data_IF_586826952627
#
_entry.id   IF_586826952627
#
_cell.length_a   1.000
_cell.length_b   1.000
_cell.length_c   1.000
_cell.angle_alpha   90.00
_cell.angle_beta   90.00
_cell.angle_gamma   90.00
#
_symmetry.space_group_name_H-M   'P 1'
#
loop_
_entity.id
_entity.type
_entity.pdbx_description
1 polymer ?
#
# COMPACT_ATOMS: atom_id res chain seq x y z
N UNK A 1 -8.32 23.41 6.17
CA UNK A 1 -7.28 22.91 6.60
C UNK A 1 -6.10 23.35 5.19
N UNK A 2 -4.99 23.47 5.28
CA UNK A 2 -3.57 23.35 4.65
C UNK A 2 -2.79 22.20 4.90
N UNK A 3 -2.82 22.28 3.73
CA UNK A 3 -1.48 20.62 3.49
C UNK A 3 -0.26 20.73 3.20
N UNK A 4 0.77 20.03 3.85
CA UNK A 4 1.97 20.03 3.61
C UNK A 4 2.35 18.72 2.66
N UNK A 5 3.10 18.66 1.67
CA UNK A 5 3.66 17.32 1.79
C UNK A 5 4.70 17.01 2.55
N UNK A 6 4.40 15.80 3.74
CA UNK A 6 5.59 14.89 4.46
C UNK A 6 6.19 13.99 4.84
N UNK A 7 5.57 13.09 3.51
CA UNK A 7 6.32 11.89 3.55
C UNK A 7 6.03 11.31 2.34
N UNK A 8 6.73 10.54 1.71
CA UNK A 8 5.99 9.50 0.91
C UNK A 8 6.79 8.07 0.96
N UNK A 9 6.25 7.26 0.31
CA UNK A 9 6.64 5.59 0.73
C UNK A 9 7.58 5.44 -0.81
N UNK A 10 7.40 6.42 -1.85
CA UNK A 10 7.82 5.48 -3.12
C UNK A 10 7.10 4.22 -3.41
N UNK A 11 7.69 3.57 -4.42
CA UNK A 11 6.59 2.54 -5.21
C UNK A 11 5.98 1.47 -4.05
N UNK A 12 4.95 1.14 -4.26
CA UNK A 12 4.36 0.26 -3.63
C UNK A 12 4.09 -1.50 -4.32
N UNK A 13 3.73 -2.43 -3.49
CA UNK A 13 4.00 -3.51 -3.94
C UNK A 13 2.30 -4.21 -4.04
N UNK A 14 1.60 -4.73 -4.70
CA UNK A 14 0.37 -5.44 -4.81
C UNK A 14 -0.11 -5.92 -3.96
N UNK A 15 0.79 -6.51 -3.09
CA UNK A 15 0.54 -7.05 -1.27
C UNK A 15 0.83 -8.85 -1.68
N UNK A 16 0.13 -9.37 -0.48
CA UNK A 16 0.89 -10.69 -0.11
C UNK A 16 -0.62 -11.32 -0.12
N UNK A 17 -0.12 -12.55 -1.01
CA UNK A 17 -1.60 -13.76 -1.04
C UNK A 17 -1.04 -15.33 -0.37
N UNK A 18 -1.98 -15.98 0.38
CA UNK A 18 -2.02 -17.44 0.58
C UNK A 18 -1.70 -18.40 -0.54
N UNK A 19 -2.46 -17.80 -1.62
CA UNK A 19 -2.11 -18.38 -2.95
C UNK A 19 -2.17 -17.68 -4.22
N UNK A 20 -1.69 -18.63 -5.12
CA UNK A 20 -1.22 -17.94 -6.33
C UNK A 20 -2.26 -17.30 -6.80
N UNK A 21 -2.74 -16.30 -7.42
CA UNK A 21 -3.15 -15.14 -8.89
C UNK A 21 -2.98 -15.59 -9.73
N UNK A 22 -3.61 -16.43 -10.66
CA UNK A 22 -3.18 -16.71 -12.16
C UNK A 22 -4.19 -16.25 -13.44
N UNK A 23 -5.67 -15.31 -12.72
CA UNK A 23 -6.87 -14.95 -13.49
C UNK A 23 -6.93 -14.06 -12.64
N UNK A 24 -7.66 -13.41 -12.84
CA UNK A 24 -9.14 -12.70 -12.35
C UNK A 24 -10.32 -13.67 -11.50
N UNK A 25 -10.71 -14.94 -12.12
CA UNK A 25 -11.04 -15.66 -11.49
C UNK A 25 -10.60 -16.10 -9.83
N UNK A 26 -9.66 -15.42 -9.64
CA UNK A 26 -9.09 -16.26 -8.35
C UNK A 26 -9.02 -15.13 -7.27
N UNK A 27 -9.68 -13.93 -7.40
CA UNK A 27 -9.78 -12.93 -6.57
C UNK A 27 -11.51 -13.06 -5.82
N UNK A 28 -12.52 -14.10 -6.85
CA UNK A 28 -13.65 -14.53 -6.42
C UNK A 28 -13.79 -14.87 -5.12
N UNK A 29 -14.41 -14.64 -4.23
CA UNK A 29 -14.25 -14.59 -2.96
C UNK A 29 -13.21 -14.39 -1.70
N UNK A 30 -12.06 -13.96 -2.40
CA UNK A 30 -10.53 -13.94 -1.81
C UNK A 30 -11.26 -12.90 -0.53
N UNK A 31 -10.67 -13.07 0.89
CA UNK A 31 -10.82 -12.02 1.84
C UNK A 31 -9.58 -11.62 2.02
N UNK A 32 -9.56 -10.38 1.43
CA UNK A 32 -8.32 -9.65 1.11
C UNK A 32 -8.74 -8.30 2.20
N UNK A 33 -7.32 -7.72 3.10
CA UNK A 33 -7.53 -6.11 3.65
C UNK A 33 -6.82 -5.79 2.67
N UNK A 34 -7.55 -4.51 2.20
CA UNK A 34 -7.34 -3.67 1.60
C UNK A 34 -8.55 -2.32 1.37
N UNK A 35 -7.88 -0.92 2.09
CA UNK A 35 -8.37 0.19 2.38
C UNK A 35 -8.98 0.88 1.32
N UNK A 36 -10.16 1.75 1.58
CA UNK A 36 -10.34 2.90 0.20
C UNK A 36 -10.60 2.47 -0.89
N UNK A 37 -10.20 3.29 -2.14
CA UNK A 37 -10.38 3.03 -3.62
C UNK A 37 -10.37 1.57 -4.20
N UNK A 38 -8.65 1.20 -3.62
CA UNK A 38 -8.36 0.10 -3.88
C UNK A 38 -9.41 -1.26 -3.60
N UNK A 39 -9.90 -1.24 -2.09
CA UNK A 39 -10.89 -1.93 -2.01
C UNK A 39 -12.30 -2.01 -2.82
N UNK A 40 -12.46 -0.97 -2.66
CA UNK A 40 -13.63 -0.63 -3.66
C UNK A 40 -13.83 -1.13 -5.29
N UNK A 41 -12.68 -1.16 -5.91
CA UNK A 41 -12.16 -1.72 -6.85
C UNK A 41 -12.11 -3.46 -7.77
N UNK A 42 -11.10 -3.40 -5.71
CA UNK A 42 -10.86 -5.14 -6.42
C UNK A 42 -12.60 -5.80 -5.87
N UNK A 43 -13.80 -5.35 -4.93
CA UNK A 43 -14.62 -5.79 -4.99
C UNK A 43 -15.41 -6.06 -5.80
N UNK A 44 -15.32 -5.11 -7.08
CA UNK A 44 -15.76 -5.81 -8.68
C UNK A 44 -15.13 -7.13 -8.84
N UNK A 45 -14.28 -7.32 -8.65
CA UNK A 45 -13.45 -8.16 -9.12
C UNK A 45 -14.12 -9.50 -8.01
N UNK A 46 -15.12 -9.04 -7.08
CA UNK A 46 -15.49 -10.56 -6.56
C UNK A 46 -14.44 -11.04 -5.22
N UNK A 47 -14.15 -10.15 -4.49
CA UNK A 47 -13.22 -9.56 -3.41
C UNK A 47 -13.93 -9.79 -2.03
N UNK A 48 -13.98 -10.49 -1.26
CA UNK A 48 -14.47 -9.98 -0.01
C UNK A 48 -13.56 -8.94 0.93
N UNK A 49 -13.98 -8.16 0.70
CA UNK A 49 -12.83 -6.60 1.13
C UNK A 49 -12.89 -7.19 2.95
N UNK A 50 -11.80 -6.86 3.81
CA UNK A 50 -12.17 -6.52 4.85
C UNK A 50 -11.32 -5.13 5.49
N UNK A 51 -12.18 -4.80 6.29
CA UNK A 51 -11.38 -3.35 6.76
C UNK A 51 -10.97 -3.70 8.26
N UNK A 52 -9.66 -3.85 8.83
CA UNK A 52 -8.66 -3.52 9.67
C UNK A 52 -7.74 -2.95 9.92
N UNK A 53 -7.53 -2.45 11.35
CA UNK A 53 -6.32 -1.92 11.32
C UNK A 53 -4.78 -2.23 10.81
N UNK A 54 -3.78 -1.64 10.74
CA UNK A 54 -2.40 -2.52 9.93
C UNK A 54 -2.11 -3.44 11.22
N UNK A 55 -1.89 -3.03 12.55
CA UNK A 55 -1.61 -4.36 13.56
C UNK A 55 -2.51 -5.68 13.84
N UNK A 56 -3.12 -5.60 13.51
CA UNK A 56 -3.72 -7.29 13.56
C UNK A 56 -4.27 -7.75 11.53
N UNK A 57 -3.31 -7.08 11.01
CA UNK A 57 -3.15 -8.15 9.43
C UNK A 57 -2.43 -8.88 9.85
N UNK A 58 -1.22 -8.89 10.55
CA UNK A 58 -0.24 -10.55 10.55
C UNK A 58 -0.82 -11.91 11.26
N UNK A 59 -2.00 -11.09 12.37
CA UNK A 59 -2.80 -12.50 12.93
C UNK A 59 -3.52 -12.92 12.01
N UNK A 60 -4.38 -12.34 11.18
CA UNK A 60 -5.58 -12.56 10.76
C UNK A 60 -5.00 -13.13 9.47
N UNK A 61 -3.83 -12.74 9.07
CA UNK A 61 -3.25 -13.59 8.04
C UNK A 61 -2.83 -14.95 8.02
N UNK A 62 -2.25 -15.28 9.67
CA UNK A 62 -1.78 -16.39 10.11
C UNK A 62 -2.91 -17.07 10.28
N UNK A 63 -3.83 -16.84 10.89
CA UNK A 63 -5.27 -17.74 11.52
C UNK A 63 -6.14 -18.03 10.30
N UNK A 64 -6.00 -17.24 9.01
CA UNK A 64 -7.05 -17.33 7.93
C UNK A 64 -8.22 -16.82 7.68
N UNK A 65 -8.08 -15.79 8.71
CA UNK A 65 -9.70 -14.91 8.30
C UNK A 65 -9.62 -14.00 7.47
N UNK A 66 -8.04 -13.40 6.78
CA UNK A 66 -7.84 -13.03 5.81
C UNK A 66 -7.35 -14.16 5.07
N UNK A 67 -6.97 -13.98 3.50
CA UNK A 67 -6.25 -14.53 2.39
C UNK A 67 -5.37 -13.77 2.26
N UNK A 68 -5.48 -12.62 1.89
CA UNK A 68 -4.47 -11.33 1.45
C UNK A 68 -4.66 -9.79 1.74
N UNK A 69 -3.44 -9.60 2.22
CA UNK A 69 -3.05 -8.23 2.19
C UNK A 69 -2.69 -7.34 1.18
N UNK A 70 -2.75 -5.79 1.15
CA UNK A 70 -1.62 -4.84 0.98
C UNK A 70 -1.38 -4.20 2.36
N UNK A 71 -0.11 -3.36 1.77
CA UNK A 71 0.25 -2.72 3.23
C UNK A 71 1.32 -1.89 2.45
N UNK A 72 2.30 -1.68 1.92
CA UNK A 72 3.02 -0.47 2.03
C UNK A 72 4.23 -1.13 0.31
N UNK A 73 5.74 -1.91 0.89
CA UNK A 73 6.55 -2.11 0.56
C UNK A 73 7.07 -3.24 0.85
N UNK A 74 8.56 -3.57 0.21
CA UNK A 74 9.14 -4.32 0.99
C UNK A 74 10.15 -4.20 2.32
N UNK A 75 10.49 -2.82 2.98
CA UNK A 75 10.82 -2.97 3.57
C UNK A 75 9.97 -2.97 5.05
N UNK A 76 8.78 -2.21 4.69
CA UNK A 76 7.65 -2.17 5.72
C UNK A 76 7.14 -3.62 5.99
N UNK A 77 6.63 -4.43 5.03
CA UNK A 77 6.54 -5.24 5.10
C UNK A 77 7.31 -6.74 5.39
N UNK A 78 8.58 -6.57 5.50
CA UNK A 78 9.37 -7.21 6.22
C UNK A 78 9.43 -7.21 7.41
N UNK A 79 9.41 -6.19 7.82
CA UNK A 79 9.00 -5.28 9.39
C UNK A 79 7.92 -6.06 10.16
N UNK A 80 6.96 -6.10 9.26
CA UNK A 80 5.42 -6.67 9.43
C UNK A 80 5.27 -8.12 9.61
N UNK A 81 6.75 -8.66 9.05
CA UNK A 81 6.73 -10.25 9.29
C UNK A 81 5.59 -11.23 8.22
N UNK A 82 4.97 -10.23 7.08
CA UNK A 82 3.99 -10.78 6.09
C UNK A 82 4.72 -12.28 5.73
N UNK A 83 5.67 -12.10 5.39
CA UNK A 83 6.32 -13.54 5.11
C UNK A 83 6.31 -15.38 5.59
N UNK A 84 5.67 -14.83 7.03
CA UNK A 84 5.76 -15.85 8.16
C UNK A 84 4.55 -16.01 8.06
N UNK A 85 3.30 -15.74 7.41
CA UNK A 85 1.54 -15.21 7.15
C UNK A 85 1.06 -15.88 5.81
N UNK A 86 2.01 -15.17 5.03
CA UNK A 86 1.63 -15.32 3.28
C UNK A 86 3.04 -15.52 1.91
N UNK A 87 2.91 -16.16 0.98
CA UNK A 87 4.17 -16.94 0.90
C UNK A 87 4.06 -16.05 -0.74
N UNK A 88 3.33 -15.55 -1.02
CA UNK A 88 3.44 -15.11 -2.57
C UNK A 88 3.24 -13.95 -2.76
N UNK A 89 4.24 -12.87 -3.16
CA UNK A 89 4.20 -11.45 -3.40
C UNK A 89 4.17 -10.56 -4.10
N UNK A 90 3.61 -10.13 -4.70
CA UNK A 90 3.14 -9.59 -5.57
C UNK A 90 3.66 -8.09 -6.30
N UNK A 91 3.86 -7.71 -7.20
CA UNK A 91 4.06 -6.57 -7.70
C UNK A 91 3.47 -6.25 -9.13
N UNK A 92 3.45 -5.54 -9.52
CA UNK A 92 3.17 -3.62 -8.57
C UNK A 92 1.66 -3.22 -8.15
N UNK A 93 2.24 -2.51 -7.80
CA UNK A 93 0.90 -2.31 -6.96
C UNK A 93 -0.29 -0.93 -7.34
N UNK A 94 -1.09 -1.92 -7.86
CA UNK A 94 -1.99 -1.47 -8.45
C UNK A 94 -3.31 -0.50 -8.06
N UNK A 95 -3.29 -0.75 -6.90
CA UNK A 95 -4.21 0.18 -5.73
C UNK A 95 -3.81 1.54 -5.53
N UNK A 96 -2.54 1.41 -5.16
CA UNK A 96 -1.94 2.63 -5.44
C UNK A 96 -0.14 2.71 -5.02
N UNK A 97 -0.16 3.44 -6.47
CA UNK A 97 1.79 3.26 -6.55
C UNK A 97 2.34 3.57 -6.07
N UNK A 98 2.25 4.59 -4.92
CA UNK A 98 2.89 5.07 -3.84
C UNK A 98 1.99 6.35 -2.80
N UNK A 99 2.33 6.22 -1.83
CA UNK A 99 1.40 7.18 -0.68
C UNK A 99 2.28 8.02 -0.62
N UNK A 100 1.34 9.24 -0.57
CA UNK A 100 1.33 10.35 -0.43
C UNK A 100 1.20 11.30 1.29
N UNK A 101 2.06 11.07 2.01
CA UNK A 101 1.72 11.60 3.36
C UNK A 101 1.38 12.96 3.68
N UNK A 102 0.27 13.75 4.15
CA UNK A 102 0.14 15.26 4.20
C UNK A 102 0.22 15.61 5.86
N UNK A 103 0.99 16.43 6.14
CA UNK A 103 0.63 17.58 7.59
C UNK A 103 -0.40 18.12 7.15
N UNK A 104 -1.25 17.76 7.95
CA UNK A 104 -2.50 18.89 7.75
C UNK A 104 -2.83 19.56 8.99
N UNK A 105 -2.67 21.62 8.33
CA UNK A 105 -2.55 22.05 9.88
C UNK A 105 -3.91 22.91 9.74
N UNK A 106 -4.29 23.26 10.86
CA UNK A 106 -5.44 24.02 10.98
C UNK A 106 -5.10 25.50 10.38
N UNK A 107 -6.22 25.81 9.05
CA UNK A 107 -5.45 27.26 8.48
C UNK A 107 -5.37 28.41 9.48
N UNK A 108 -6.53 28.61 10.79
CA UNK A 108 -6.77 29.80 11.06
C UNK A 108 -5.21 29.89 12.40
N UNK A 109 -5.18 28.25 12.93
CA UNK A 109 -4.07 28.14 13.68
C UNK A 109 -2.48 28.62 12.42
N UNK A 110 -2.61 28.16 11.47
CA UNK A 110 -1.32 28.28 11.07
C UNK A 110 -1.06 29.78 10.40
N UNK A 111 -2.28 30.60 9.83
CA UNK A 111 -2.27 32.21 9.81
C UNK A 111 -1.80 32.75 10.67
N UNK A 112 -2.19 32.39 11.96
CA UNK A 112 -1.79 33.36 13.23
C UNK A 112 -0.53 33.03 13.73
N UNK A 113 0.50 32.25 13.20
CA UNK A 113 1.36 32.12 13.42
C UNK A 113 2.40 33.16 12.51
N UNK A 114 3.72 33.15 12.97
CA UNK A 114 4.75 34.25 11.90
C UNK A 114 5.12 34.34 10.59
N UNK A 115 5.49 34.50 9.35
CA UNK A 115 5.83 33.99 8.22
C UNK A 115 7.16 33.03 8.65
N UNK A 116 7.60 33.66 9.73
CA UNK A 116 8.97 32.92 9.57
C UNK A 116 8.77 31.50 10.24
N UNK A 117 7.66 31.45 11.10
CA UNK A 117 7.15 29.78 11.59
C UNK A 117 6.58 29.00 10.59
N UNK A 118 5.55 29.96 9.72
CA UNK A 118 4.88 29.29 8.68
C UNK A 118 5.55 28.81 7.92
N UNK A 119 7.15 29.15 7.19
CA UNK A 119 8.09 28.98 6.29
C UNK A 119 9.19 27.39 7.00
N UNK A 120 9.35 27.79 8.38
CA UNK A 120 9.63 26.94 9.57
C UNK A 120 8.69 25.08 8.85
N UNK A 121 7.36 25.30 9.22
CA UNK A 121 7.03 24.19 8.85
C UNK A 121 6.63 23.67 7.55
N UNK A 122 6.51 24.63 6.44
CA UNK A 122 6.34 24.19 5.43
C UNK A 122 8.10 23.86 4.33
N UNK A 123 8.72 23.93 5.03
CA UNK A 123 10.53 23.07 4.86
C UNK A 123 10.53 22.36 5.53
N UNK A 124 9.93 22.03 6.60
CA UNK A 124 10.64 20.79 7.96
C UNK A 124 9.96 19.85 7.12
N UNK A 125 8.35 20.10 6.60
CA UNK A 125 7.59 19.02 5.79
C UNK A 125 8.13 18.59 4.40
N UNK A 126 8.90 20.09 3.56
CA UNK A 126 9.59 18.96 2.40
C UNK A 126 10.47 18.48 2.77
N UNK A 127 11.37 18.69 3.95
CA UNK A 127 12.90 17.84 4.16
C UNK A 127 12.33 16.78 4.69
N UNK A 128 11.39 16.40 5.31
CA UNK A 128 10.96 14.97 5.41
C UNK A 128 9.97 14.51 4.09
N UNK A 129 9.66 14.90 3.52
CA UNK A 129 9.14 14.26 2.35
C UNK A 129 10.21 13.85 1.31
N UNK A 130 11.14 14.38 1.01
CA UNK A 130 12.49 14.12 0.64
C UNK A 130 13.41 12.84 1.36
N UNK A 131 13.68 12.95 2.71
CA UNK A 131 14.19 12.24 3.10
C UNK A 131 13.88 10.65 3.50
N UNK A 132 12.27 10.96 3.50
CA UNK A 132 11.37 9.46 3.63
C UNK A 132 11.55 9.08 1.94
N UNK A 133 11.01 9.11 1.14
CA UNK A 133 11.38 8.96 -0.32
C UNK A 133 12.83 8.31 -0.56
N UNK A 134 13.56 9.07 -0.26
CA UNK A 134 15.31 8.53 -0.06
C UNK A 134 15.24 7.36 0.18
N UNK A 135 14.75 7.58 1.63
CA UNK A 135 15.20 6.48 2.70
C UNK A 135 14.65 4.77 2.35
N UNK A 136 13.08 5.10 1.83
CA UNK A 136 12.46 3.92 1.31
C UNK A 136 12.78 3.14 0.18
N UNK A 137 13.16 4.10 -0.94
CA UNK A 137 14.17 3.63 -1.92
C UNK A 137 15.32 2.66 -2.11
N UNK A 138 16.15 3.33 -0.98
CA UNK A 138 17.57 3.07 -0.57
C UNK A 138 17.02 1.15 0.00
N UNK A 139 16.35 1.40 0.90
CA UNK A 139 15.86 0.15 1.95
C UNK A 139 14.90 -0.90 0.91
N UNK A 140 13.99 -0.57 0.21
CA UNK A 140 13.08 -1.39 -0.48
C UNK A 140 13.88 -2.59 -1.18
N UNK A 141 15.05 -2.22 -1.86
CA UNK A 141 15.71 -3.25 -2.84
C UNK A 141 16.20 -4.36 -1.67
N UNK A 142 16.78 -3.50 -0.54
CA UNK A 142 17.57 -4.59 0.08
C UNK A 142 16.43 -5.58 1.14
N UNK A 143 15.57 -5.17 1.27
CA UNK A 143 14.54 -5.69 2.04
C UNK A 143 13.92 -6.68 1.14
N UNK A 144 13.49 -6.43 -0.20
CA UNK A 144 13.35 -7.47 -1.21
C UNK A 144 14.17 -8.61 -1.39
N UNK A 145 15.32 -8.29 -1.79
CA UNK A 145 16.34 -9.28 -1.65
C UNK A 145 16.72 -10.44 -0.16
N UNK A 146 16.47 -9.66 0.84
CA UNK A 146 15.89 -10.70 2.04
C UNK A 146 14.90 -11.79 1.90
N UNK A 147 13.65 -10.98 1.89
CA UNK A 147 12.48 -11.88 1.43
C UNK A 147 12.59 -12.62 0.61
N UNK A 148 13.14 -12.48 -0.91
CA UNK A 148 13.07 -13.47 -1.40
C UNK A 148 14.35 -14.72 -1.00
N UNK A 149 15.60 -14.13 -1.03
CA UNK A 149 16.64 -14.88 -1.02
C UNK A 149 17.06 -16.04 1.10
N UNK A 150 16.33 -14.97 2.08
CA UNK A 150 16.48 -15.69 3.67
C UNK A 150 14.94 -15.96 3.48
N UNK A 151 14.06 -15.33 3.24
CA UNK A 151 12.80 -15.79 3.62
C UNK A 151 12.05 -16.86 2.92
N UNK A 152 12.35 -16.70 1.74
CA UNK A 152 11.82 -17.86 0.90
C UNK A 152 10.46 -17.39 0.25
N UNK A 153 10.41 -16.06 0.13
CA UNK A 153 8.91 -15.33 -0.84
C UNK A 153 9.05 -15.20 -2.08
N UNK A 154 8.13 -16.17 -2.45
CA UNK A 154 7.87 -16.18 -3.89
C UNK A 154 7.68 -14.70 -4.69
N UNK A 155 8.61 -13.90 -5.11
CA UNK A 155 7.96 -13.11 -5.68
C UNK A 155 7.54 -13.19 -7.17
N UNK A 156 6.32 -12.24 -7.33
CA UNK A 156 5.00 -12.48 -8.67
C UNK A 156 4.91 -11.43 -9.21
N UNK A 157 4.72 -11.09 -10.51
CA UNK A 157 3.75 -9.95 -10.76
C UNK A 157 2.75 -10.90 -11.71
N UNK A 158 1.32 -9.94 -11.52
CA UNK A 158 0.49 -9.99 -12.03
C UNK A 158 0.42 -10.33 -13.57
N UNK A 159 -0.15 -11.09 -14.18
CA UNK A 159 -0.55 -11.66 -15.34
C UNK A 159 -1.21 -10.08 -16.38
N UNK A 160 -1.12 -10.42 -17.63
CA UNK A 160 -1.99 -9.37 -18.20
C UNK A 160 -3.39 -9.04 -17.94
N UNK A 161 -4.14 -10.45 -17.79
CA UNK A 161 -5.50 -10.71 -17.86
C UNK A 161 -5.81 -10.03 -16.45
N UNK A 162 -4.97 -10.29 -15.80
CA UNK A 162 -5.44 -9.81 -14.14
C UNK A 162 -5.36 -7.80 -14.26
N UNK A 163 -4.24 -7.76 -14.83
CA UNK A 163 -3.87 -5.78 -15.03
C UNK A 163 -5.08 -5.14 -15.95
N UNK A 164 -5.40 -6.11 -16.63
CA UNK A 164 -6.44 -5.55 -17.73
C UNK A 164 -8.22 -5.50 -16.97
N UNK A 165 -8.00 -6.52 -15.84
CA UNK A 165 -8.91 -6.66 -15.16
C UNK A 165 -8.96 -4.97 -14.30
N UNK A 166 -8.22 -5.21 -13.63
CA UNK A 166 -8.09 -3.84 -12.53
C UNK A 166 -8.13 -2.78 -13.15
N UNK A 167 -8.10 -2.40 -14.29
CA UNK A 167 -7.93 -1.10 -15.03
C UNK A 167 -9.77 -1.26 -15.75
N UNK A 168 -10.26 -2.20 -15.81
CA UNK A 168 -11.63 -2.12 -15.92
C UNK A 168 -12.51 -1.84 -14.74
N UNK A 169 -11.97 -2.96 -13.72
CA UNK A 169 -12.89 -2.29 -12.53
C UNK A 169 -12.23 -0.97 -11.73
N UNK A 170 -11.43 -0.20 -12.25
CA UNK A 170 -11.21 1.14 -11.96
C UNK A 170 -11.93 1.87 -12.73
N UNK A 171 -11.96 1.72 -14.35
CA UNK A 171 -13.34 2.62 -14.96
C UNK A 171 -14.34 2.95 -14.42
N UNK A 172 -15.11 1.66 -14.19
CA UNK A 172 -16.40 1.08 -13.39
C UNK A 172 -16.55 2.38 -12.28
N UNK A 173 -15.34 2.18 -11.39
CA UNK A 173 -15.32 2.36 -9.90
C UNK A 173 -15.33 3.92 -10.09
N UNK A 174 -14.73 5.16 -11.21
CA UNK A 174 -14.68 6.14 -11.72
C UNK A 174 -15.45 6.67 -12.12
N UNK A 175 -17.01 5.84 -12.81
CA UNK A 175 -17.85 6.30 -13.12
C UNK A 175 -19.17 6.16 -12.63
N UNK A 176 -18.38 5.82 -11.19
CA UNK A 176 -19.95 5.77 -10.30
C UNK A 176 -19.66 7.06 -9.30
N UNK A 177 -18.28 7.30 -9.11
CA UNK A 177 -17.53 8.33 -7.80
C UNK A 177 -18.16 10.23 -8.66
#
# INVERSE_FOLDING_TARGET
LKNFMAGNSGVQMGGWFNKEINSPDDFKGLKMRIPGLGGMMVSKLGVSVVGMPGGQIYENLINGTIDACEWVGPWNDERSRFYEAAKYYYGPGYHEPGTLITLGCNKSWLTSLSKTDQMIIENAATVQNEKMVTEYNAMNGAALNRLVNDHGVELREFNEDVVDAFGVASEELYSEL
#
